data_IF_067279304150
#
_entry.id   IF_067279304150
#
_cell.length_a   1.000
_cell.length_b   1.000
_cell.length_c   1.000
_cell.angle_alpha   90.00
_cell.angle_beta   90.00
_cell.angle_gamma   90.00
#
_symmetry.space_group_name_H-M   'P 1'
#
loop_
_entity.id
_entity.type
_entity.pdbx_description
1 polymer ?
#
# COMPACT_ATOMS: atom_id res chain seq x y z
N UNK A 1 -30.59 -0.64 -4.47
CA UNK A 1 -29.10 -0.50 -4.66
C UNK A 1 -27.98 -1.41 -4.72
N UNK A 2 -27.09 -1.25 -6.08
CA UNK A 2 -26.96 -2.47 -6.86
C UNK A 2 -25.29 -2.89 -6.21
N UNK A 3 -24.89 -3.98 -5.68
CA UNK A 3 -23.64 -4.41 -5.25
C UNK A 3 -22.12 -4.01 -6.04
N UNK A 4 -22.49 -3.72 -7.58
CA UNK A 4 -21.36 -3.57 -8.00
C UNK A 4 -20.96 -2.05 -7.99
N UNK A 5 -22.63 -1.22 -7.75
CA UNK A 5 -22.24 -0.06 -7.02
C UNK A 5 -20.65 0.04 -5.97
N UNK A 6 -21.14 -0.73 -5.21
CA UNK A 6 -20.99 -0.87 -3.55
C UNK A 6 -18.85 -1.35 -3.51
N UNK A 7 -18.97 -1.95 -4.75
CA UNK A 7 -17.43 -2.31 -5.28
C UNK A 7 -16.86 -0.95 -5.53
N UNK A 8 -17.34 -0.58 -6.53
CA UNK A 8 -16.71 0.08 -7.23
C UNK A 8 -16.29 1.51 -6.10
N UNK A 9 -17.68 1.82 -4.78
CA UNK A 9 -17.13 2.54 -3.99
C UNK A 9 -16.36 2.26 -2.91
N UNK A 10 -16.00 0.94 -3.12
CA UNK A 10 -14.72 0.68 -2.04
C UNK A 10 -13.68 0.71 -2.66
N UNK A 11 -13.47 0.42 -3.96
CA UNK A 11 -12.49 0.68 -5.09
C UNK A 11 -12.15 2.44 -5.21
N UNK A 12 -13.23 3.32 -4.71
CA UNK A 12 -12.84 4.52 -5.43
C UNK A 12 -12.22 4.83 -3.91
N UNK A 13 -12.41 4.47 -3.00
CA UNK A 13 -11.50 4.92 -1.60
C UNK A 13 -10.15 4.30 -1.46
N UNK A 14 -10.00 3.26 -1.94
CA UNK A 14 -8.75 2.24 -2.27
C UNK A 14 -7.90 3.02 -2.96
N UNK A 15 -8.41 3.90 -4.23
CA UNK A 15 -7.52 4.72 -4.74
C UNK A 15 -7.37 6.00 -3.85
N UNK A 16 -8.32 6.37 -3.31
CA UNK A 16 -8.07 7.44 -2.40
C UNK A 16 -6.91 7.47 -1.54
N UNK A 17 -6.64 6.14 -0.77
CA UNK A 17 -6.08 5.77 -0.19
C UNK A 17 -4.60 5.46 -0.33
N UNK A 18 -4.41 5.21 -2.16
CA UNK A 18 -3.03 4.98 -2.57
C UNK A 18 -2.39 6.78 -2.69
N UNK A 19 -3.61 7.58 -3.06
CA UNK A 19 -3.32 9.02 -2.99
C UNK A 19 -2.49 9.45 -2.11
N UNK A 20 -3.30 9.33 -1.15
CA UNK A 20 -2.93 10.10 0.59
C UNK A 20 -2.20 9.09 1.17
N UNK A 21 -1.34 8.34 0.74
CA UNK A 21 -0.75 7.56 1.81
C UNK A 21 0.61 8.27 2.54
N UNK A 22 1.02 9.74 2.24
CA UNK A 22 1.68 10.13 2.82
C UNK A 22 0.96 11.24 4.23
N UNK A 23 -0.50 10.97 3.69
CA UNK A 23 -1.14 12.05 4.60
C UNK A 23 -1.80 10.86 5.77
N UNK A 24 -1.31 11.13 7.02
CA UNK A 24 -1.61 9.14 8.15
C UNK A 24 -3.60 9.88 8.01
N UNK A 25 -3.66 11.05 8.23
CA UNK A 25 -4.62 11.41 8.74
C UNK A 25 -5.93 11.30 7.68
N UNK A 26 -5.29 11.33 6.32
CA UNK A 26 -7.04 10.88 5.25
C UNK A 26 -6.61 10.11 5.15
N UNK A 27 -5.60 9.41 5.01
CA UNK A 27 -5.13 7.81 4.86
C UNK A 27 -6.25 6.98 6.17
N UNK A 28 -6.76 7.10 7.60
CA UNK A 28 -7.40 6.76 8.20
C UNK A 28 -8.50 6.49 7.80
N UNK A 29 -9.14 8.09 7.35
CA UNK A 29 -10.09 8.29 6.93
C UNK A 29 -10.60 7.53 5.62
N UNK A 30 -10.01 7.83 5.01
CA UNK A 30 -10.14 6.55 3.75
C UNK A 30 -10.15 5.20 3.86
N UNK A 31 -9.40 4.98 4.80
CA UNK A 31 -9.25 3.33 5.05
C UNK A 31 -11.12 2.88 5.83
N UNK A 32 -11.40 4.06 6.73
CA UNK A 32 -12.27 3.97 7.23
C UNK A 32 -13.54 3.36 6.55
N UNK A 33 -13.68 4.73 5.70
CA UNK A 33 -14.60 4.77 4.32
C UNK A 33 -15.03 3.52 3.92
N UNK A 34 -13.55 2.88 3.07
CA UNK A 34 -13.20 1.56 2.57
C UNK A 34 -13.96 0.75 3.30
N UNK A 35 -13.77 0.08 4.41
CA UNK A 35 -13.97 -0.54 5.38
C UNK A 35 -15.30 -0.91 5.42
N UNK A 36 -16.10 0.38 5.27
CA UNK A 36 -17.95 0.69 5.32
C UNK A 36 -18.24 0.22 4.03
N UNK A 37 -17.66 0.44 3.18
CA UNK A 37 -18.13 0.02 2.01
C UNK A 37 -17.83 -1.18 1.38
N UNK A 38 -17.05 -1.79 1.76
CA UNK A 38 -16.63 -3.05 1.36
C UNK A 38 -17.74 -4.14 2.28
N UNK A 39 -17.94 -3.55 3.61
CA UNK A 39 -18.68 -4.26 4.59
C UNK A 39 -20.64 -4.42 3.82
N UNK A 40 -21.21 -3.53 3.05
CA UNK A 40 -21.69 -2.82 2.55
C UNK A 40 -22.27 -4.06 1.63
N UNK A 41 -20.76 -4.61 0.98
CA UNK A 41 -20.94 -5.61 -0.33
C UNK A 41 -21.62 -6.54 0.43
N UNK A 42 -21.50 -7.04 0.99
CA UNK A 42 -21.24 -8.42 1.83
C UNK A 42 -22.79 -8.74 2.84
N UNK A 43 -22.77 -7.36 3.00
CA UNK A 43 -24.68 -7.13 4.16
C UNK A 43 -25.51 -6.77 2.79
N UNK A 44 -25.29 -6.78 1.61
CA UNK A 44 -26.44 -6.95 0.25
C UNK A 44 -26.36 -8.00 0.00
N UNK A 45 -25.53 -9.05 -0.02
CA UNK A 45 -25.68 -10.66 -0.57
C UNK A 45 -26.51 -11.10 1.02
N UNK A 46 -25.94 -10.68 1.94
CA UNK A 46 -26.35 -11.11 3.38
C UNK A 46 -28.33 -11.18 3.11
N UNK A 47 -28.60 -9.84 2.44
CA UNK A 47 -30.22 -9.50 2.73
C UNK A 47 -30.73 -10.14 1.64
N UNK A 48 -29.84 -9.98 0.56
CA UNK A 48 -30.97 -11.31 -0.80
C UNK A 48 -31.03 -12.75 -0.39
N UNK A 49 -30.01 -13.40 0.16
CA UNK A 49 -30.37 -14.66 0.72
C UNK A 49 -30.96 -15.06 2.19
N UNK A 50 -30.73 -13.95 3.00
CA UNK A 50 -31.21 -14.14 4.44
C UNK A 50 -33.44 -14.50 4.66
N UNK A 51 -33.77 -14.51 3.21
CA UNK A 51 -35.23 -14.69 3.53
C UNK A 51 -34.99 -16.21 2.45
N UNK A 52 -33.93 -16.86 2.00
CA UNK A 52 -33.67 -17.51 0.56
C UNK A 52 -33.95 -19.10 1.84
N UNK A 53 -34.23 -20.08 0.87
CA UNK A 53 -34.08 -21.55 1.38
C UNK A 53 -32.50 -21.86 1.73
N UNK A 54 -32.67 -22.92 2.50
CA UNK A 54 -31.12 -22.99 3.54
C UNK A 54 -29.89 -23.09 2.43
N UNK A 55 -30.27 -23.38 1.57
CA UNK A 55 -29.01 -23.53 0.45
C UNK A 55 -28.13 -22.43 0.25
N UNK A 56 -29.27 -21.33 -0.18
CA UNK A 56 -27.96 -19.78 -0.49
C UNK A 56 -27.94 -19.40 0.61
N UNK A 57 -28.39 -19.04 2.15
CA UNK A 57 -27.93 -19.19 3.19
C UNK A 57 -26.53 -20.16 3.93
N UNK A 58 -26.37 -21.16 3.26
CA UNK A 58 -25.25 -21.67 3.45
C UNK A 58 -24.13 -21.54 2.53
N UNK A 59 -24.66 -21.38 1.14
CA UNK A 59 -23.43 -20.57 -0.06
C UNK A 59 -22.80 -19.26 0.96
N UNK A 60 -23.47 -18.37 1.73
CA UNK A 60 -23.13 -17.19 1.85
C UNK A 60 -22.21 -17.10 3.46
N UNK A 61 -22.96 -17.98 4.61
CA UNK A 61 -21.70 -18.39 5.54
C UNK A 61 -20.52 -18.92 5.26
N UNK A 62 -20.77 -19.78 3.81
CA UNK A 62 -19.64 -20.88 3.65
C UNK A 62 -18.20 -19.96 2.66
N UNK A 63 -18.92 -18.99 2.30
CA UNK A 63 -17.99 -18.02 1.21
C UNK A 63 -17.90 -16.81 2.11
N UNK A 64 -18.29 -16.87 3.23
CA UNK A 64 -17.81 -15.50 4.16
C UNK A 64 -16.40 -16.23 5.08
N UNK A 65 -17.02 -17.02 5.64
CA UNK A 65 -15.88 -18.30 6.62
C UNK A 65 -14.94 -18.34 5.89
N UNK A 66 -14.72 -19.35 4.41
CA UNK A 66 -14.00 -19.59 3.99
C UNK A 66 -12.88 -18.67 3.31
N UNK A 67 -12.73 -17.48 3.81
CA UNK A 67 -11.99 -16.47 3.46
C UNK A 67 -11.59 -15.68 4.30
N UNK A 68 -10.34 -16.30 5.22
CA UNK A 68 -9.43 -15.01 6.36
C UNK A 68 -9.42 -13.49 6.29
N UNK A 69 -9.44 -13.17 4.66
CA UNK A 69 -9.33 -11.56 4.33
C UNK A 69 -10.91 -11.37 5.05
N UNK A 70 -11.64 -11.89 4.14
CA UNK A 70 -13.26 -11.48 4.55
C UNK A 70 -13.20 -11.34 6.02
N UNK A 71 -13.00 -12.34 6.75
CA UNK A 71 -13.41 -12.94 8.01
C UNK A 71 -12.47 -11.12 9.02
N UNK A 72 -11.73 -11.14 8.72
CA UNK A 72 -10.39 -10.39 9.40
C UNK A 72 -11.10 -9.09 8.86
N UNK A 73 -11.21 -8.62 7.77
CA UNK A 73 -11.64 -7.09 7.60
C UNK A 73 -13.11 -6.96 7.94
N UNK A 74 -13.96 -7.82 8.46
CA UNK A 74 -15.44 -7.90 8.80
C UNK A 74 -14.92 -7.50 10.10
N UNK A 75 -14.14 -8.08 11.19
CA UNK A 75 -14.08 -7.54 12.46
C UNK A 75 -13.55 -6.84 12.43
N UNK A 76 -12.33 -6.02 11.29
CA UNK A 76 -11.68 -4.88 12.15
C UNK A 76 -12.52 -3.77 11.80
N UNK A 77 -14.28 -3.53 11.08
CA UNK A 77 -14.89 -3.12 11.46
C UNK A 77 -15.88 -2.95 12.27
N UNK A 78 -16.21 -4.01 13.03
CA UNK A 78 -16.52 -4.21 14.45
C UNK A 78 -16.38 -3.60 15.36
N UNK A 79 -14.66 -3.86 15.48
CA UNK A 79 -14.14 -2.78 16.63
C UNK A 79 -13.80 -1.74 16.09
N UNK A 80 -14.06 -1.18 15.11
CA UNK A 80 -13.78 0.66 14.84
C UNK A 80 -15.04 1.55 15.07
N UNK A 81 -16.35 0.12 14.85
CA UNK A 81 -17.46 1.18 15.68
C UNK A 81 -17.91 1.22 16.77
N UNK A 82 -17.51 -0.25 17.57
CA UNK A 82 -17.57 -0.22 18.98
C UNK A 82 -16.53 0.39 20.39
N UNK A 83 -15.48 0.49 19.71
CA UNK A 83 -13.72 0.72 20.78
C UNK A 83 -13.17 2.13 20.41
N UNK A 84 -12.44 1.50 19.03
CA UNK A 84 -11.86 3.06 18.72
C UNK A 84 -11.47 3.20 17.09
N UNK A 85 -11.02 4.16 16.12
CA UNK A 85 -10.51 4.22 15.08
C UNK A 85 -9.81 2.99 14.80
N UNK A 86 -10.07 2.51 13.21
CA UNK A 86 -8.46 1.71 13.22
C UNK A 86 -7.76 2.58 12.72
N UNK A 87 -6.40 2.51 13.99
CA UNK A 87 -5.29 3.20 13.65
C UNK A 87 -3.92 2.03 13.08
N UNK A 88 -3.89 2.03 12.11
CA UNK A 88 -2.62 1.45 11.52
C UNK A 88 -1.56 1.79 11.38
N UNK A 89 -0.13 0.60 11.75
CA UNK A 89 0.68 0.89 12.03
C UNK A 89 1.57 1.35 10.73
N UNK A 90 2.11 2.59 10.84
CA UNK A 90 3.44 2.94 9.64
C UNK A 90 4.84 2.58 9.83
N UNK A 91 5.17 1.75 9.00
CA UNK A 91 6.92 1.28 8.82
C UNK A 91 7.14 2.12 7.94
N UNK A 92 8.15 3.13 8.40
CA UNK A 92 9.10 3.62 7.43
C UNK A 92 10.38 2.90 6.68
N UNK A 93 10.57 3.25 5.56
CA UNK A 93 11.83 2.51 4.58
C UNK A 93 12.76 3.60 4.62
N UNK A 94 13.60 3.98 5.29
CA UNK A 94 14.57 4.80 4.73
C UNK A 94 15.63 4.24 3.51
N UNK A 95 15.84 4.08 2.56
CA UNK A 95 16.37 4.24 1.44
C UNK A 95 18.00 5.60 1.30
N UNK A 96 19.26 4.87 2.09
CA UNK A 96 19.95 5.95 1.87
C UNK A 96 20.87 5.78 0.64
N UNK A 97 21.13 6.61 -0.65
CA UNK A 97 22.51 6.55 -1.52
C UNK A 97 23.20 7.66 -1.23
N UNK A 98 24.41 6.85 -0.71
CA UNK A 98 25.64 8.12 -0.87
C UNK A 98 26.10 7.90 -2.05
N UNK A 99 26.43 9.37 -2.93
CA UNK A 99 27.48 9.43 -3.64
C UNK A 99 29.18 10.16 -3.56
N UNK A 100 29.77 8.83 -3.72
CA UNK A 100 31.13 9.11 -3.28
C UNK A 100 31.66 9.87 -4.28
N UNK A 101 32.00 11.42 -4.00
CA UNK A 101 32.54 12.04 -5.20
C UNK A 101 34.36 12.15 -5.10
N UNK A 102 35.07 11.17 -5.47
CA UNK A 102 36.30 11.11 -5.46
C UNK A 102 36.96 12.33 -6.29
N UNK A 103 37.86 13.65 -5.88
CA UNK A 103 38.66 14.63 -6.43
C UNK A 103 39.85 14.13 -6.14
N UNK A 104 41.11 13.81 -7.31
CA UNK A 104 41.95 14.00 -7.04
C UNK A 104 42.59 14.59 -7.89
N UNK A 105 42.92 15.51 -7.30
CA UNK A 105 44.58 16.33 -7.73
C UNK A 105 45.61 15.57 -8.29
N UNK A 106 46.55 15.85 -9.11
CA UNK A 106 47.54 15.05 -9.64
C UNK A 106 48.66 16.47 -9.53
N UNK A 107 49.26 16.47 -8.69
CA UNK A 107 50.88 16.93 -9.11
C UNK A 107 51.81 16.28 -9.86
N UNK A 108 52.08 17.21 -10.66
CA UNK A 108 53.33 16.61 -11.84
C UNK A 108 54.51 17.18 -11.52
N UNK A 109 55.35 16.68 -11.12
CA UNK A 109 56.77 16.83 -10.61
C UNK A 109 57.56 16.45 -12.17
N UNK A 110 58.48 16.97 -12.43
CA UNK A 110 59.54 16.87 -13.67
C UNK A 110 61.04 16.81 -12.76
N UNK A 111 61.55 16.10 -13.09
CA UNK A 111 63.20 16.27 -12.39
C UNK A 111 64.20 16.15 -13.46
N UNK A 112 65.02 16.35 -13.79
CA UNK A 112 66.13 16.25 -14.08
C UNK A 112 67.13 14.87 -14.25
N UNK A 113 68.37 14.55 -14.83
CA UNK A 113 68.78 13.61 -14.74
C UNK A 113 69.87 13.84 -13.88
N UNK A 114 70.41 14.95 -12.66
CA UNK A 114 70.55 15.28 -11.41
C UNK A 114 69.51 15.25 -10.27
N UNK A 115 68.40 14.75 -10.63
CA UNK A 115 67.01 14.98 -9.06
C UNK A 115 66.79 16.08 -9.23
N UNK A 116 67.12 16.92 -9.80
CA UNK A 116 66.42 18.53 -9.40
C UNK A 116 65.58 19.40 -10.24
N UNK A 117 64.36 19.33 -8.93
CA UNK A 117 63.25 19.99 -10.12
C UNK A 117 63.18 20.86 -11.09
N UNK A 118 63.01 20.74 -12.15
CA UNK A 118 63.03 21.58 -13.48
C UNK A 118 61.86 22.35 -13.80
N UNK A 119 60.66 22.05 -13.50
CA UNK A 119 59.31 22.43 -13.41
C UNK A 119 58.04 21.70 -12.64
N UNK A 120 57.46 22.20 -12.27
CA UNK A 120 56.51 22.30 -11.30
C UNK A 120 55.11 22.48 -11.52
N UNK A 121 54.30 21.86 -12.51
CA UNK A 121 52.99 22.11 -12.88
C UNK A 121 51.71 21.67 -11.97
N UNK A 122 50.87 22.53 -11.54
CA UNK A 122 49.86 22.16 -10.92
C UNK A 122 48.47 22.56 -12.09
N UNK A 123 48.15 21.33 -12.47
CA UNK A 123 47.20 21.32 -13.60
C UNK A 123 45.47 21.27 -12.62
N UNK A 124 44.72 22.55 -11.64
CA UNK A 124 43.86 22.85 -11.96
C UNK A 124 42.79 22.70 -12.49
N UNK A 125 42.40 21.29 -13.04
CA UNK A 125 41.17 21.04 -13.64
C UNK A 125 39.55 21.80 -13.05
N UNK A 126 39.18 22.99 -14.03
CA UNK A 126 38.08 23.42 -13.58
C UNK A 126 37.05 22.06 -12.56
N UNK A 127 36.90 22.37 -11.47
CA UNK A 127 35.78 21.40 -10.58
C UNK A 127 34.70 21.66 -11.12
N UNK A 128 33.90 21.50 -12.55
CA UNK A 128 32.84 21.67 -12.39
C UNK A 128 31.49 21.50 -11.59
N UNK A 129 31.00 22.26 -11.06
CA UNK A 129 30.37 22.71 -9.57
C UNK A 129 29.07 21.24 -10.25
N UNK A 130 29.45 20.19 -9.11
CA UNK A 130 28.43 19.30 -9.36
C UNK A 130 27.07 19.28 -8.96
N UNK A 131 25.85 19.60 -9.35
CA UNK A 131 25.02 20.01 -8.80
C UNK A 131 24.71 18.73 -7.91
N UNK A 132 24.67 19.22 -6.36
CA UNK A 132 24.62 17.89 -5.67
C UNK A 132 22.99 17.29 -6.06
N UNK A 133 23.02 16.21 -6.31
CA UNK A 133 22.23 15.35 -6.89
C UNK A 133 21.24 15.31 -5.50
N UNK A 134 20.19 15.86 -5.80
CA UNK A 134 18.82 15.67 -4.61
C UNK A 134 18.19 14.55 -4.78
N UNK A 135 19.39 13.28 -4.00
CA UNK A 135 19.03 12.29 -3.14
C UNK A 135 17.07 12.58 -2.62
N UNK A 136 16.38 13.03 -3.10
CA UNK A 136 15.19 12.43 -2.43
C UNK A 136 15.25 11.06 -2.47
N UNK A 137 15.17 10.51 -1.05
CA UNK A 137 14.67 9.25 -0.41
C UNK A 137 13.62 9.80 -0.25
N UNK A 138 12.99 8.59 -1.55
CA UNK A 138 11.34 8.37 -1.46
C UNK A 138 11.14 7.69 -0.21
N UNK A 139 10.54 8.19 0.80
CA UNK A 139 10.39 7.62 1.88
C UNK A 139 9.06 6.85 1.16
N UNK A 140 9.01 5.73 1.07
CA UNK A 140 7.79 4.88 1.09
C UNK A 140 6.81 4.61 2.56
N UNK A 141 5.95 4.83 2.56
CA UNK A 141 5.32 5.04 3.85
C UNK A 141 4.52 3.72 3.92
N UNK A 142 4.68 2.23 4.40
CA UNK A 142 3.92 1.36 5.04
C UNK A 142 3.46 1.14 5.92
N UNK A 143 1.60 1.41 5.29
CA UNK A 143 0.70 1.03 6.70
C UNK A 143 0.88 -0.60 6.95
N UNK A 144 0.75 -1.20 8.53
CA UNK A 144 0.27 -2.63 8.46
C UNK A 144 -1.07 -2.55 9.77
N UNK A 145 -1.58 -3.74 9.21
CA UNK A 145 -2.95 -3.72 10.81
C UNK A 145 -1.49 -4.84 11.49
N UNK A 146 -1.45 -4.69 12.92
CA UNK A 146 -0.96 -5.11 14.10
C UNK A 146 -1.04 -6.51 14.21
N UNK A 147 -2.64 -7.05 13.93
CA UNK A 147 -3.17 -8.46 14.60
C UNK A 147 -3.12 -8.97 13.30
N UNK A 148 -2.66 -8.60 11.90
CA UNK A 148 -2.84 -9.56 10.47
C UNK A 148 -2.19 -10.65 10.74
N UNK A 149 -2.19 -11.87 10.49
CA UNK A 149 -1.20 -12.91 10.74
C UNK A 149 -0.19 -12.83 9.22
N UNK A 150 -0.80 -11.89 8.35
CA UNK A 150 0.26 -12.05 7.03
C UNK A 150 1.37 -11.38 7.46
N UNK A 151 1.81 -10.93 6.74
CA UNK A 151 3.21 -9.97 5.66
C UNK A 151 2.59 -9.26 5.00
N UNK A 152 1.68 -8.96 4.37
CA UNK A 152 0.29 -7.50 3.54
C UNK A 152 0.67 -6.32 4.80
N UNK A 153 1.00 -5.40 3.56
CA UNK A 153 0.26 -3.88 3.92
C UNK A 153 -0.91 -4.07 4.04
N UNK A 154 -1.35 -2.51 4.45
CA UNK A 154 -3.00 -2.39 4.30
C UNK A 154 -3.69 -2.48 2.94
N UNK A 155 -2.68 -1.72 2.09
CA UNK A 155 -3.32 -1.62 0.67
C UNK A 155 -3.40 -3.05 0.17
N UNK A 156 -1.86 -3.69 0.11
CA UNK A 156 -2.42 -4.89 -0.42
C UNK A 156 -3.31 -5.99 -0.04
N UNK A 157 -3.64 -5.44 1.61
CA UNK A 157 -4.98 -6.46 1.77
C UNK A 157 -5.85 -5.82 1.44
N UNK A 158 -6.34 -4.57 1.58
CA UNK A 158 -7.36 -4.20 0.91
C UNK A 158 -8.22 -4.18 -0.42
N UNK A 159 -6.51 -4.57 -1.42
CA UNK A 159 -6.52 -4.84 -3.06
C UNK A 159 -7.19 -6.47 -2.75
N UNK A 160 -6.66 -7.17 -2.06
CA UNK A 160 -7.05 -8.90 -2.13
C UNK A 160 -8.38 -8.73 -1.51
N UNK A 161 -9.01 -8.12 -0.55
CA UNK A 161 -10.16 -7.82 0.27
C UNK A 161 -11.47 -7.42 -1.00
N UNK A 162 -11.02 -6.47 -2.10
CA UNK A 162 -11.96 -6.38 -3.31
C UNK A 162 -11.51 -7.75 -4.01
N UNK A 163 -10.67 -8.66 -4.29
CA UNK A 163 -10.82 -9.24 -5.40
C UNK A 163 -11.60 -10.68 -5.31
N UNK A 164 -11.59 -10.91 -3.22
CA UNK A 164 -12.31 -11.84 -2.10
C UNK A 164 -14.09 -11.51 -2.54
N UNK A 165 -14.49 -10.31 -2.04
CA UNK A 165 -15.59 -9.83 -2.36
C UNK A 165 -16.20 -9.77 -4.09
N UNK A 166 -15.31 -9.09 -4.81
CA UNK A 166 -15.69 -9.75 -6.26
C UNK A 166 -16.34 -11.31 -6.75
N UNK A 167 -14.87 -12.15 -6.32
CA UNK A 167 -15.32 -13.75 -6.75
C UNK A 167 -16.57 -14.15 -5.93
N UNK A 168 -16.93 -13.33 -4.21
CA UNK A 168 -18.22 -13.86 -3.69
C UNK A 168 -19.77 -13.16 -4.79
N UNK A 169 -19.43 -12.22 -4.89
CA UNK A 169 -20.58 -11.67 -6.24
C UNK A 169 -20.52 -11.77 -6.92
N UNK A 170 -19.40 -12.78 -7.88
CA UNK A 170 -19.35 -13.54 -9.52
C UNK A 170 -20.13 -14.58 -8.83
N UNK A 171 -19.56 -15.52 -7.97
CA UNK A 171 -20.26 -16.79 -7.73
C UNK A 171 -21.38 -17.26 -7.42
N UNK A 172 -22.06 -15.93 -6.32
CA UNK A 172 -23.36 -15.69 -5.88
C UNK A 172 -24.53 -15.31 -6.95
N UNK A 173 -24.07 -14.52 -7.61
CA UNK A 173 -24.46 -14.05 -9.61
C UNK A 173 -24.72 -15.44 -10.25
N UNK A 174 -23.70 -16.06 -10.27
CA UNK A 174 -23.58 -17.69 -11.01
C UNK A 174 -24.04 -18.37 -11.06
N UNK A 175 -24.75 -18.57 -9.39
CA UNK A 175 -25.54 -19.55 -8.52
C UNK A 175 -27.07 -19.53 -8.83
N UNK A 176 -27.29 -17.88 -9.52
CA UNK A 176 -29.04 -17.40 -9.18
C UNK A 176 -28.83 -17.20 -7.61
N UNK A 177 -27.96 -17.40 -6.72
CA UNK A 177 -28.70 -16.64 -5.70
C UNK A 177 -28.94 -15.71 -4.66
N UNK A 178 -28.03 -14.50 -5.57
CA UNK A 178 -28.57 -13.42 -5.55
C UNK A 178 -27.95 -12.57 -6.95
N UNK A 179 -28.80 -11.54 -7.25
CA UNK A 179 -29.20 -10.42 -8.24
C UNK A 179 -27.54 -9.68 -8.92
N UNK A 180 -27.65 -9.14 -9.71
CA UNK A 180 -26.28 -8.87 -10.39
C UNK A 180 -26.41 -7.78 -10.79
#
# INVERSE_FOLDING_TARGET
MNKKSKIKEAEYFLVRMKAEQDNKEQFEFNLSAFLSAARSVLQYAFEEVKKARTREMKWYENSVSGSPIIGFSKDKRDNNIHIEPVKPQADYSHEASAVIEFSGSSEDEVRDKNGKVVAQGSSEKPTKKSEKPKTSAVDEVKYKFRDWPGNEDVLTLCERYIQELEKVVQDGVSKGYITG
#
